data_IF_767223991776
#
_entry.id   IF_767223991776
#
_cell.length_a   1.000
_cell.length_b   1.000
_cell.length_c   1.000
_cell.angle_alpha   90.00
_cell.angle_beta   90.00
_cell.angle_gamma   90.00
#
_symmetry.space_group_name_H-M   'P 1'
#
loop_
_entity.id
_entity.type
_entity.pdbx_description
1 polymer ?
#
# COMPACT_ATOMS: atom_id res chain seq x y z
N UNK A 1 -11.11 7.39 -3.09
CA UNK A 1 -11.44 8.05 -1.70
C UNK A 1 -10.87 6.53 -0.83
N UNK A 2 -10.20 7.31 0.07
CA UNK A 2 -9.83 6.23 1.39
C UNK A 2 -10.54 5.20 2.05
N UNK A 3 -11.77 6.23 2.22
CA UNK A 3 -12.50 5.67 3.17
C UNK A 3 -13.26 3.94 2.17
N UNK A 4 -13.91 4.42 0.58
CA UNK A 4 -14.50 3.89 -0.13
C UNK A 4 -13.41 2.41 -0.55
N UNK A 5 -11.91 2.40 -0.39
CA UNK A 5 -11.00 1.44 -1.17
C UNK A 5 -10.94 0.93 0.40
N UNK A 6 -11.03 1.35 1.80
CA UNK A 6 -10.48 0.36 2.98
C UNK A 6 -12.22 -0.40 2.81
N UNK A 7 -13.19 0.50 2.61
CA UNK A 7 -14.68 -1.03 2.68
C UNK A 7 -14.58 -1.84 1.64
N UNK A 8 -14.09 -1.21 0.60
CA UNK A 8 -13.57 -2.30 -0.72
C UNK A 8 -12.87 -3.84 -0.24
N UNK A 9 -12.16 -3.37 0.44
CA UNK A 9 -11.24 -4.20 0.92
C UNK A 9 -11.77 -5.22 1.92
N UNK A 10 -12.28 -4.60 2.78
CA UNK A 10 -13.12 -5.50 3.66
C UNK A 10 -14.21 -6.10 3.36
N UNK A 11 -15.10 -5.59 1.96
CA UNK A 11 -16.00 -6.47 1.86
C UNK A 11 -15.30 -7.69 0.96
N UNK A 12 -14.74 -7.92 0.39
CA UNK A 12 -13.92 -8.70 -0.96
C UNK A 12 -12.84 -9.89 0.52
N UNK A 13 -11.99 -9.34 1.78
CA UNK A 13 -11.79 -10.47 2.40
C UNK A 13 -12.80 -11.02 3.19
N UNK A 14 -13.92 -10.64 3.01
CA UNK A 14 -15.21 -11.22 3.95
C UNK A 14 -15.90 -12.23 2.84
N UNK A 15 -15.37 -12.58 1.48
CA UNK A 15 -16.09 -12.99 0.89
C UNK A 15 -15.81 -14.61 0.60
N UNK A 16 -16.51 -15.20 0.75
CA UNK A 16 -16.66 -16.78 0.33
C UNK A 16 -15.90 -17.20 -0.79
N UNK A 17 -14.64 -18.64 -0.89
CA UNK A 17 -14.31 -19.06 -2.10
C UNK A 17 -13.45 -18.77 -2.49
N UNK A 18 -12.13 -19.17 -3.35
CA UNK A 18 -11.07 -18.67 -3.81
C UNK A 18 -11.24 -18.19 -4.66
N UNK A 19 -11.07 -16.82 -4.58
CA UNK A 19 -11.43 -15.82 -5.66
C UNK A 19 -9.76 -14.93 -6.15
N UNK A 20 -9.35 -14.73 -6.96
CA UNK A 20 -8.04 -13.58 -6.94
C UNK A 20 -8.60 -12.48 -7.84
N UNK A 21 -8.44 -11.65 -6.93
CA UNK A 21 -8.33 -10.34 -7.07
C UNK A 21 -7.19 -9.65 -6.95
N UNK A 22 -7.32 -8.61 -8.57
CA UNK A 22 -6.30 -7.75 -8.18
C UNK A 22 -6.51 -6.20 -7.78
N UNK A 23 -5.68 -5.11 -7.37
CA UNK A 23 -6.26 -4.15 -6.87
C UNK A 23 -5.16 -3.43 -7.33
N UNK A 24 -5.17 -1.99 -7.89
CA UNK A 24 -3.98 -1.25 -8.75
C UNK A 24 -4.05 0.13 -7.92
N UNK A 25 -3.49 0.37 -7.33
CA UNK A 25 -3.11 1.60 -6.42
C UNK A 25 -2.16 2.21 -6.36
N UNK A 26 -1.96 3.54 -6.38
CA UNK A 26 -0.65 4.38 -5.41
C UNK A 26 -0.33 4.63 -4.35
N UNK A 27 -1.39 4.17 -3.82
CA UNK A 27 -1.25 4.37 -2.44
C UNK A 27 -0.79 2.86 -1.29
N UNK A 28 0.23 3.08 -0.62
CA UNK A 28 0.84 1.94 -0.01
C UNK A 28 -0.14 1.31 1.20
N UNK A 29 -0.84 2.56 1.84
CA UNK A 29 -1.93 1.80 3.05
C UNK A 29 -3.08 0.98 2.04
N UNK A 30 -3.53 1.17 0.65
CA UNK A 30 -4.27 0.44 0.23
C UNK A 30 -4.11 -1.23 0.04
N UNK A 31 -2.79 -1.83 -0.15
CA UNK A 31 -2.05 -2.58 -0.56
C UNK A 31 -1.42 -3.45 0.34
N UNK A 32 -0.72 -2.84 1.74
CA UNK A 32 -0.55 -3.70 2.61
C UNK A 32 -1.03 -5.21 3.40
N UNK A 33 -1.99 -5.55 3.49
CA UNK A 33 -2.45 -6.62 3.37
C UNK A 33 -2.26 -7.51 2.30
N UNK A 34 -2.11 -7.21 1.05
CA UNK A 34 -2.42 -7.85 -0.27
C UNK A 34 -1.46 -8.96 0.10
N UNK A 35 -1.46 -10.22 -0.17
CA UNK A 35 -1.39 -11.29 -0.48
C UNK A 35 0.56 -11.77 -1.26
N UNK A 36 0.19 -11.05 -2.25
CA UNK A 36 1.09 -10.24 -3.01
C UNK A 36 1.38 -9.13 -3.59
N UNK A 37 2.49 -8.20 -3.99
CA UNK A 37 2.56 -7.16 -4.32
C UNK A 37 3.41 -6.82 -5.41
N UNK A 38 3.20 -6.09 -6.36
CA UNK A 38 3.68 -6.00 -7.80
C UNK A 38 4.16 -4.84 -7.42
N UNK A 39 5.62 -4.19 -7.22
CA UNK A 39 5.88 -2.70 -8.15
C UNK A 39 6.61 -2.45 -9.24
N UNK A 40 5.95 -1.52 -9.95
CA UNK A 40 6.05 -1.06 -11.37
C UNK A 40 6.64 0.17 -11.22
N UNK A 41 7.94 0.52 -11.74
CA UNK A 41 8.27 0.93 -11.89
C UNK A 41 8.99 1.46 -13.26
N UNK A 42 8.42 2.77 -14.09
CA UNK A 42 8.85 2.70 -15.24
C UNK A 42 9.00 1.99 -16.18
N UNK A 43 7.36 1.40 -16.33
CA UNK A 43 7.13 0.49 -17.15
C UNK A 43 7.65 -1.20 -16.92
N UNK A 44 8.41 -1.20 -15.49
CA UNK A 44 9.00 -2.40 -15.12
C UNK A 44 8.97 -3.18 -14.21
N UNK A 45 9.08 -4.13 -13.88
CA UNK A 45 8.23 -4.85 -12.30
C UNK A 45 9.97 -5.00 -11.50
N UNK A 46 10.08 -4.06 -10.40
CA UNK A 46 11.06 -3.60 -9.93
C UNK A 46 11.14 -4.73 -8.59
N UNK A 47 9.91 -5.00 -8.07
CA UNK A 47 9.21 -5.71 -6.98
C UNK A 47 8.71 -6.44 -7.16
N UNK A 48 8.40 -7.51 -6.05
CA UNK A 48 7.06 -8.66 -6.20
C UNK A 48 7.26 -9.27 -4.66
N UNK A 49 6.15 -9.71 -3.84
CA UNK A 49 6.29 -9.93 -2.25
C UNK A 49 5.58 -9.33 -1.86
N UNK A 50 5.40 -10.22 -0.50
CA UNK A 50 4.53 -9.10 0.56
C UNK A 50 4.84 -7.78 1.19
N UNK A 51 4.29 -6.79 2.21
CA UNK A 51 4.55 -5.85 2.34
C UNK A 51 5.66 -5.80 2.77
N UNK A 52 6.00 -6.75 3.73
CA UNK A 52 7.05 -6.76 4.62
C UNK A 52 8.22 -7.27 4.12
N UNK A 53 8.37 -7.92 2.62
CA UNK A 53 9.04 -8.34 2.31
C UNK A 53 9.78 -7.11 1.24
N UNK A 54 9.17 -6.28 0.74
CA UNK A 54 9.50 -5.25 -0.01
C UNK A 54 9.91 -3.76 0.66
N UNK A 55 9.46 -3.94 2.39
CA UNK A 55 9.99 -3.47 2.84
C UNK A 55 11.81 -3.20 3.08
N UNK A 56 11.92 -4.97 2.41
CA UNK A 56 13.20 -5.47 3.44
C UNK A 56 14.06 -5.11 2.03
N UNK A 57 13.70 -5.84 0.94
CA UNK A 57 14.35 -5.99 -0.28
C UNK A 57 14.14 -5.41 -1.83
N UNK A 58 13.24 -4.51 -1.45
CA UNK A 58 12.68 -3.53 -2.76
C UNK A 58 12.86 -1.89 -1.92
N UNK A 59 13.81 -1.25 -2.44
CA UNK A 59 14.22 0.24 -2.39
C UNK A 59 13.12 1.18 -2.66
N UNK A 60 12.74 0.65 -4.19
CA UNK A 60 11.38 2.00 -4.53
C UNK A 60 10.32 1.48 -3.76
N UNK A 61 9.75 0.70 -3.63
CA UNK A 61 8.63 0.43 -2.38
C UNK A 61 8.79 1.10 -1.18
N UNK A 62 9.90 0.37 -0.49
CA UNK A 62 10.17 1.55 0.76
C UNK A 62 10.18 3.22 0.05
N UNK A 63 10.92 3.59 -0.31
CA UNK A 63 10.83 4.74 -0.55
C UNK A 63 9.24 5.58 -0.97
N UNK A 64 8.88 4.93 -1.54
CA UNK A 64 6.83 5.11 -1.43
C UNK A 64 6.41 5.18 -0.14
N UNK A 65 6.76 4.04 0.57
CA UNK A 65 5.78 3.74 1.83
C UNK A 65 6.65 5.04 2.91
N UNK A 66 7.57 5.27 2.42
CA UNK A 66 7.95 6.07 3.86
C UNK A 66 7.84 7.99 3.02
N UNK A 67 7.92 7.53 2.10
CA UNK A 67 7.35 9.01 1.64
C UNK A 67 5.42 9.40 1.99
N UNK A 68 5.00 8.33 1.90
CA UNK A 68 3.40 8.87 2.46
C UNK A 68 3.43 8.81 3.85
N UNK A 69 3.74 8.02 4.51
CA UNK A 69 3.48 7.91 5.80
C UNK A 69 4.19 9.25 6.45
N UNK A 70 5.66 9.33 6.21
CA UNK A 70 6.05 10.35 6.40
C UNK A 70 5.77 11.72 6.67
N UNK A 71 5.02 12.12 5.60
CA UNK A 71 4.29 13.63 4.64
C UNK A 71 3.23 13.18 5.42
N UNK A 72 2.66 12.08 6.33
CA UNK A 72 1.45 12.17 7.40
C UNK A 72 1.58 12.73 8.43
N UNK A 73 2.67 12.26 9.24
CA UNK A 73 3.45 12.43 10.40
C UNK A 73 4.00 14.09 10.69
N UNK A 74 4.52 14.89 9.41
CA UNK A 74 4.89 16.11 9.47
C UNK A 74 3.90 17.28 9.34
N UNK A 75 2.40 16.74 8.52
CA UNK A 75 1.24 17.24 8.67
C UNK A 75 0.55 17.09 10.24
N UNK A 76 1.04 16.16 10.97
CA UNK A 76 0.03 16.08 12.26
C UNK A 76 0.84 16.71 13.00
N UNK A 77 2.60 16.79 12.86
CA UNK A 77 2.72 17.77 13.81
C UNK A 77 3.28 18.90 13.93
N UNK A 78 3.11 19.57 12.65
CA UNK A 78 2.71 20.78 12.08
C UNK A 78 1.27 21.29 13.11
N UNK A 79 0.23 21.01 12.76
CA UNK A 79 -1.03 20.83 13.53
C UNK A 79 -1.00 20.71 14.77
N UNK A 80 -0.01 20.05 15.70
CA UNK A 80 0.10 19.71 17.07
C UNK A 80 0.83 21.00 17.67
N UNK A 81 1.65 21.93 16.80
CA UNK A 81 2.50 23.17 17.09
C UNK A 81 1.55 23.99 16.94
N UNK A 82 0.19 24.08 16.65
CA UNK A 82 -0.79 25.53 16.09
C UNK A 82 -1.32 25.10 17.79
#
# INVERSE_FOLDING_TARGET
>A
DFATAAALRKAIAHMDGQMTVFIVSQRAASIMQADKIVVLDDGEIVGLGTHEDLLKDCEVYREIYESQFKRTEEQQAGEAKR
#
